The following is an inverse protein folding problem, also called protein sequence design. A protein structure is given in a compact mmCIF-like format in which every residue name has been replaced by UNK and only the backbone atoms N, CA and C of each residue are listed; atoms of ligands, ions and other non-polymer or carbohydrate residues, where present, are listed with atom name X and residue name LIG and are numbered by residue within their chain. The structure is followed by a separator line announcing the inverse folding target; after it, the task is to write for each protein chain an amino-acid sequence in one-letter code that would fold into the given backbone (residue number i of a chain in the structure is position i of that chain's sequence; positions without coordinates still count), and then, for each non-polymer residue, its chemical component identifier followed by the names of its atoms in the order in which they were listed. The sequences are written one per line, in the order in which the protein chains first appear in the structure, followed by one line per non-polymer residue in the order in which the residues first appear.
data_IF_947276476910
#
_entry.id   IF_947276476910
#
_cell.length_a   1.000
_cell.length_b   1.000
_cell.length_c   1.000
_cell.angle_alpha   90.00
_cell.angle_beta   90.00
_cell.angle_gamma   90.00
#
_symmetry.space_group_name_H-M   'P 1'
#
loop_
_entity.id
_entity.type
_entity.pdbx_description
1 polymer ?
#
# COMPACT_ATOMS: atom_id res chain seq x y z
N UNK A 1 -0.90 -21.66 -45.37
CA UNK A 1 -0.72 -20.16 -45.28
C UNK A 1 -0.94 -19.49 -44.14
N UNK A 2 -1.57 -20.42 -42.97
CA UNK A 2 -1.84 -19.83 -41.52
C UNK A 2 -1.08 -19.77 -40.76
N UNK A 3 0.25 -20.94 -41.01
CA UNK A 3 1.05 -20.83 -39.42
C UNK A 3 2.42 -20.04 -39.61
N UNK A 4 2.45 -18.96 -40.65
CA UNK A 4 3.39 -18.00 -40.72
C UNK A 4 3.23 -17.23 -40.32
N UNK A 5 1.91 -16.39 -40.06
CA UNK A 5 1.21 -15.68 -39.86
C UNK A 5 1.00 -15.62 -38.28
N UNK A 6 1.04 -16.77 -37.76
CA UNK A 6 1.02 -16.93 -36.01
C UNK A 6 2.15 -16.78 -35.63
N UNK A 7 3.29 -17.25 -36.48
CA UNK A 7 4.65 -16.98 -35.97
C UNK A 7 5.54 -15.46 -36.15
N UNK A 8 5.15 -14.70 -37.01
CA UNK A 8 4.91 -13.49 -36.94
C UNK A 8 4.06 -12.82 -36.19
N UNK A 9 2.91 -13.05 -36.25
CA UNK A 9 2.59 -12.17 -34.54
C UNK A 9 2.53 -12.70 -33.65
N UNK A 10 3.52 -13.71 -32.80
CA UNK A 10 3.97 -14.12 -31.77
C UNK A 10 5.43 -12.98 -31.41
N UNK A 11 5.97 -12.78 -32.54
CA UNK A 11 6.96 -12.44 -32.51
C UNK A 11 6.78 -10.64 -32.36
N UNK A 12 5.75 -10.16 -32.66
CA UNK A 12 5.37 -8.74 -32.41
C UNK A 12 4.56 -8.74 -30.95
N UNK A 13 4.06 -9.88 -30.29
CA UNK A 13 3.57 -9.78 -29.55
C UNK A 13 4.01 -10.30 -28.27
N UNK A 14 5.37 -10.86 -28.18
CA UNK A 14 6.24 -10.89 -27.47
C UNK A 14 6.81 -9.87 -26.26
N UNK A 15 7.36 -9.18 -27.39
CA UNK A 15 7.48 -7.28 -27.03
C UNK A 15 6.33 -6.68 -25.98
N UNK A 16 4.93 -6.94 -26.46
CA UNK A 16 3.55 -6.04 -25.69
C UNK A 16 3.61 -7.27 -23.92
N UNK A 17 3.32 -8.18 -24.76
CA UNK A 17 3.23 -9.53 -22.97
C UNK A 17 4.57 -9.14 -21.92
N UNK A 18 5.91 -9.20 -22.13
CA UNK A 18 6.81 -8.36 -21.58
C UNK A 18 7.00 -7.32 -20.76
N UNK A 19 6.57 -6.49 -21.92
CA UNK A 19 6.58 -4.95 -21.51
C UNK A 19 5.21 -4.83 -20.38
N UNK A 20 3.83 -5.65 -20.62
CA UNK A 20 2.63 -5.57 -19.88
C UNK A 20 3.16 -6.31 -18.12
N UNK A 21 3.89 -7.52 -18.27
CA UNK A 21 4.60 -8.20 -16.97
C UNK A 21 5.02 -6.96 -16.75
N UNK A 22 6.34 -6.71 -17.44
CA UNK A 22 7.42 -6.29 -16.35
C UNK A 22 6.68 -4.54 -15.89
N UNK A 23 5.71 -3.83 -16.52
CA UNK A 23 5.51 -2.98 -16.18
C UNK A 23 4.28 -3.04 -15.02
N UNK A 24 3.70 -4.53 -14.60
CA UNK A 24 2.81 -4.71 -13.83
C UNK A 24 3.62 -5.08 -12.39
N UNK A 25 4.52 -5.72 -13.29
CA UNK A 25 5.81 -5.88 -11.86
C UNK A 25 6.11 -5.22 -11.44
N UNK A 26 6.63 -3.78 -12.09
CA UNK A 26 7.40 -2.85 -11.66
C UNK A 26 6.50 -1.77 -10.73
N UNK A 27 4.93 -1.71 -11.01
CA UNK A 27 4.24 -0.70 -10.42
C UNK A 27 4.01 -1.30 -8.91
N UNK A 28 3.69 -2.45 -8.46
CA UNK A 28 3.56 -2.57 -7.32
C UNK A 28 4.99 -2.13 -6.12
N UNK A 29 6.02 -2.38 -6.54
CA UNK A 29 7.08 -1.53 -5.89
C UNK A 29 7.17 -0.36 -6.06
N UNK A 30 7.31 0.17 -7.17
CA UNK A 30 6.71 1.60 -7.19
C UNK A 30 5.34 2.60 -6.29
N UNK A 31 4.56 1.83 -6.05
CA UNK A 31 3.68 2.03 -5.58
C UNK A 31 4.12 2.27 -4.01
N UNK A 32 4.40 1.27 -3.88
CA UNK A 32 4.97 0.78 -2.16
C UNK A 32 6.19 1.73 -1.84
N UNK A 33 6.95 1.83 -2.83
CA UNK A 33 7.99 2.82 -2.50
C UNK A 33 7.28 4.28 -2.21
N UNK A 34 6.53 4.83 -3.19
CA UNK A 34 5.90 6.12 -2.99
C UNK A 34 5.32 6.15 -1.92
N UNK A 35 4.21 4.95 -1.41
CA UNK A 35 3.82 5.30 -0.02
C UNK A 35 4.79 5.43 0.85
N UNK A 36 5.42 4.94 1.23
CA UNK A 36 6.69 4.55 2.07
C UNK A 36 7.29 6.04 2.28
N UNK A 37 7.78 6.61 0.96
CA UNK A 37 7.92 8.07 1.13
C UNK A 37 6.71 9.02 1.71
N UNK A 38 5.41 9.22 0.98
CA UNK A 38 4.30 10.23 1.23
C UNK A 38 4.41 9.61 2.78
N UNK A 39 4.38 8.66 3.79
CA UNK A 39 4.17 8.29 5.19
C UNK A 39 5.58 8.99 5.41
N UNK A 40 6.69 8.63 5.29
CA UNK A 40 8.08 9.39 5.75
C UNK A 40 7.81 10.71 5.60
N UNK A 41 7.32 11.42 4.95
CA UNK A 41 7.40 13.21 4.96
C UNK A 41 6.44 13.18 5.64
N UNK A 42 4.93 12.42 5.96
CA UNK A 42 3.89 12.89 6.81
C UNK A 42 4.64 12.78 7.94
N UNK A 43 5.90 11.48 8.14
CA UNK A 43 6.28 11.47 9.60
C UNK A 43 7.36 12.48 9.86
N UNK A 44 7.74 13.50 8.73
CA UNK A 44 9.06 14.21 8.86
C UNK A 44 8.72 15.61 9.15
N UNK A 45 7.27 15.65 8.98
CA UNK A 45 6.20 16.97 8.90
C UNK A 45 6.26 17.65 10.28
N UNK A 46 6.51 16.95 11.30
CA UNK A 46 6.17 17.72 12.66
C UNK A 46 7.50 18.49 12.82
N UNK A 47 7.52 19.55 13.09
CA UNK A 47 8.66 20.06 13.51
C UNK A 47 9.08 20.05 15.04
N UNK A 48 9.98 18.89 15.22
CA UNK A 48 10.32 18.06 16.57
C UNK A 48 11.64 17.67 15.84
N UNK A 49 12.96 17.84 16.70
CA UNK A 49 14.45 17.44 16.62
C UNK A 49 13.83 15.89 16.55
N UNK A 50 13.95 15.57 15.36
CA UNK A 50 13.97 13.72 15.24
C UNK A 50 15.74 13.55 14.59
N UNK A 51 16.11 12.98 15.58
CA UNK A 51 17.61 12.64 15.35
C UNK A 51 17.42 11.50 14.22
N UNK A 52 18.28 11.81 13.20
CA UNK A 52 17.75 11.16 11.82
C UNK A 52 18.28 10.10 11.78
N UNK A 53 16.97 8.54 12.24
CA UNK A 53 17.50 7.39 11.37
C UNK A 53 16.65 7.02 10.50
N UNK A 54 17.14 6.77 8.72
CA UNK A 54 16.72 6.55 7.86
C UNK A 54 15.85 5.82 7.65
N UNK A 55 14.92 5.10 8.69
CA UNK A 55 13.63 4.09 8.59
C UNK A 55 13.66 3.94 9.79
N UNK A 56 12.62 4.65 10.41
CA UNK A 56 12.01 4.24 12.09
C UNK A 56 11.69 3.06 11.99
N UNK A 57 11.58 2.71 12.64
CA UNK A 57 10.93 0.72 13.42
C UNK A 57 9.24 1.12 13.23
N UNK A 58 8.52 1.87 13.55
CA UNK A 58 7.28 2.78 13.06
C UNK A 58 7.18 2.60 12.09
N UNK A 59 7.44 3.31 10.99
CA UNK A 59 7.32 2.76 9.40
C UNK A 59 6.96 1.31 9.32
N UNK A 60 8.29 0.87 9.25
CA UNK A 60 8.37 -1.22 8.67
C UNK A 60 6.94 -1.34 9.64
N UNK A 61 6.32 -1.56 10.82
CA UNK A 61 5.51 -2.07 11.43
C UNK A 61 3.78 -1.48 10.59
N UNK A 62 3.61 0.00 10.40
CA UNK A 62 3.30 0.39 9.96
C UNK A 62 2.66 -0.12 8.44
N UNK A 63 3.73 -0.16 7.80
CA UNK A 63 3.83 -0.72 6.26
C UNK A 63 3.07 -1.90 6.33
N UNK A 64 3.92 -2.84 7.41
CA UNK A 64 3.06 -4.38 7.61
C UNK A 64 1.88 -4.68 7.84
N UNK A 65 1.36 -3.63 9.33
CA UNK A 65 -0.23 -3.46 9.54
C UNK A 65 -0.95 -2.96 7.55
N UNK A 66 -0.76 -2.43 7.80
CA UNK A 66 -1.21 -1.56 5.85
C UNK A 66 -1.17 -2.74 5.22
N UNK A 67 -0.63 -3.72 4.79
CA UNK A 67 -0.37 -4.91 3.75
C UNK A 67 -1.38 -5.73 4.39
N UNK A 68 -1.31 -6.18 5.91
CA UNK A 68 -1.95 -7.25 6.65
C UNK A 68 -3.54 -6.69 6.51
N UNK A 69 -4.22 -5.16 6.63
CA UNK A 69 -4.99 -4.20 6.50
C UNK A 69 -5.50 -4.38 5.15
N UNK A 70 -4.72 -4.52 4.05
CA UNK A 70 -5.27 -4.46 2.27
C UNK A 70 -5.54 -5.74 2.39
N UNK A 71 -5.14 -6.82 2.68
CA UNK A 71 -5.32 -8.37 2.37
C UNK A 71 -6.59 -8.42 2.99
N UNK A 72 -6.85 -8.39 4.50
CA UNK A 72 -8.11 -8.47 5.00
C UNK A 72 -9.09 -7.69 4.34
N UNK A 73 -8.84 -6.51 3.85
CA UNK A 73 -10.13 -6.02 3.32
C UNK A 73 -10.37 -6.54 1.62
N UNK A 74 -9.19 -6.89 0.91
CA UNK A 74 -9.89 -7.42 -0.20
C UNK A 74 -10.74 -8.59 -0.07
N UNK A 75 -10.11 -9.70 1.21
CA UNK A 75 -10.99 -10.69 1.64
C UNK A 75 -12.76 -10.15 1.92
N UNK A 76 -12.68 -8.99 2.70
CA UNK A 76 -13.87 -8.36 3.56
C UNK A 76 -14.80 -8.04 1.67
N UNK A 77 -14.25 -7.23 0.85
CA UNK A 77 -15.13 -6.75 -0.35
C UNK A 77 -15.36 -8.02 -1.39
N UNK A 78 -14.36 -8.83 -1.16
CA UNK A 78 -15.08 -10.54 -2.70
C UNK A 78 -16.12 -10.93 -1.30
N UNK A 79 -16.22 -10.67 -0.21
CA UNK A 79 -16.97 -11.90 0.36
C UNK A 79 -18.58 -10.85 -0.01
N UNK A 80 -18.62 -9.30 -0.31
CA UNK A 80 -19.67 -8.40 0.71
C UNK A 80 -20.06 -8.05 -1.37
N UNK A 81 -20.24 -8.99 -2.28
CA UNK A 81 -20.55 -8.65 -3.56
C UNK A 81 -21.88 -8.98 -3.52
N UNK A 82 -22.73 -10.41 -2.37
CA UNK A 82 -23.80 -10.39 -2.92
C UNK A 82 -24.86 -9.17 -2.26
N UNK A 83 -24.18 -7.84 -1.60
CA UNK A 83 -25.04 -7.17 -0.67
C UNK A 83 -24.31 -6.14 -1.36
N UNK A 84 -24.00 -5.84 -2.72
CA UNK A 84 -23.42 -4.99 -3.84
C UNK A 84 -24.64 -4.48 -4.52
N UNK A 85 -25.23 -5.70 -4.83
CA UNK A 85 -26.75 -5.40 -6.04
C UNK A 85 -28.30 -5.19 -5.26
N UNK A 86 -28.16 -4.93 -3.87
CA UNK A 86 -29.45 -4.47 -2.73
C UNK A 86 -29.17 -3.36 -3.26
N UNK A 87 -27.75 -2.55 -2.71
CA UNK A 87 -27.54 -0.95 -2.16
C UNK A 87 -26.61 0.02 -3.48
N UNK A 88 -26.05 -0.78 -4.84
CA UNK A 88 -25.72 -0.26 -5.64
C UNK A 88 -24.26 0.15 -5.44
N UNK A 89 -24.37 2.21 -5.70
CA UNK A 89 -23.35 2.51 -5.82
C UNK A 89 -23.03 3.20 -4.27
N UNK A 90 -24.05 3.57 -3.53
CA UNK A 90 -23.65 3.58 -1.84
C UNK A 90 -22.90 2.17 -1.50
N UNK A 91 -22.88 1.16 -1.66
CA UNK A 91 -21.99 -0.18 -1.31
C UNK A 91 -20.78 0.11 -1.90
N UNK A 92 -20.55 0.96 -2.55
CA UNK A 92 -18.93 0.72 -3.15
C UNK A 92 -18.51 2.28 -2.13
N UNK A 93 -18.88 3.07 -2.21
CA UNK A 93 -18.77 4.34 -1.41
C UNK A 93 -19.03 4.24 -0.22
N UNK A 94 -19.49 3.16 0.30
CA UNK A 94 -19.49 2.86 2.02
C UNK A 94 -18.11 2.02 2.10
N UNK A 95 -17.51 1.16 1.29
CA UNK A 95 -16.23 0.16 0.87
C UNK A 95 -15.01 1.24 1.16
N UNK A 96 -15.23 2.29 0.17
CA UNK A 96 -14.61 3.37 0.12
C UNK A 96 -14.22 3.90 1.33
N UNK A 97 -15.20 4.60 2.16
CA UNK A 97 -15.09 5.25 3.36
C UNK A 97 -14.45 4.04 4.30
N UNK A 98 -14.46 3.22 4.17
CA UNK A 98 -13.75 1.53 5.14
C UNK A 98 -12.89 1.92 5.40
N UNK A 99 -12.57 1.77 3.80
CA UNK A 99 -11.00 1.38 3.38
C UNK A 99 -9.75 3.09 3.46
N UNK A 100 -10.58 3.77 3.52
CA UNK A 100 -9.71 4.96 4.16
C UNK A 100 -9.39 5.05 5.24
N UNK A 101 -10.70 5.12 6.17
CA UNK A 101 -10.93 4.92 7.72
C UNK A 101 -9.66 3.62 8.24
N UNK A 102 -9.76 2.36 7.80
CA UNK A 102 -8.60 1.66 7.95
C UNK A 102 -6.90 1.95 7.30
N UNK A 103 -6.97 2.68 6.42
CA UNK A 103 -6.02 3.05 6.16
C UNK A 103 -5.21 4.14 7.14
N UNK A 104 -6.09 4.97 7.63
CA UNK A 104 -5.85 6.17 8.21
C UNK A 104 -5.87 5.98 9.67
N UNK A 105 -5.82 5.05 10.30
CA UNK A 105 -5.58 4.25 11.68
C UNK A 105 -4.74 3.59 11.03
N UNK A 106 -4.32 2.77 10.51
CA UNK A 106 -2.99 2.14 10.31
C UNK A 106 -2.00 3.17 10.27
N UNK A 107 -1.84 4.43 9.94
CA UNK A 107 -0.66 5.20 9.62
C UNK A 107 -0.93 5.96 10.96
N UNK A 108 -1.96 6.31 11.47
CA UNK A 108 -1.88 7.19 12.77
C UNK A 108 -0.89 5.73 13.93
N UNK A 109 -1.42 4.49 13.94
CA UNK A 109 -0.91 3.88 14.90
C UNK A 109 0.97 3.18 14.72
N UNK A 110 0.88 3.73 13.30
CA UNK A 110 2.66 3.54 13.02
C UNK A 110 3.31 4.84 13.73
N UNK A 111 2.78 6.06 13.82
CA UNK A 111 3.28 7.01 14.13
C UNK A 111 3.44 7.19 15.45
N UNK A 112 2.33 6.50 16.43
CA UNK A 112 2.25 6.24 17.89
C UNK A 112 3.02 5.33 18.57
N UNK A 113 3.48 4.20 17.10
CA UNK A 113 4.56 3.73 17.71
C UNK A 113 5.95 3.96 17.70
N UNK A 114 6.35 4.94 16.66
CA UNK A 114 7.33 6.17 16.79
C UNK A 114 7.47 6.97 17.76
N UNK A 115 6.49 7.11 17.88
CA UNK A 115 6.10 8.68 18.91
C UNK A 115 6.96 7.53 21.04
N UNK A 116 6.62 6.31 21.16
CA UNK A 116 6.87 5.68 22.23
C UNK A 116 7.96 5.15 21.87
N UNK A 117 8.54 4.43 20.92
CA UNK A 117 10.01 4.35 20.81
C UNK A 117 11.28 5.22 21.36
N UNK A 118 10.49 6.61 20.52
CA UNK A 118 11.79 7.78 20.88
C UNK A 118 11.56 8.12 22.43
N UNK A 119 10.31 8.23 23.24
CA UNK A 119 10.14 8.48 24.72
C UNK A 119 10.36 7.40 24.99
N UNK A 120 10.61 6.36 25.02
CA UNK A 120 11.29 5.13 25.71
C UNK A 120 12.76 5.41 25.82
N UNK A 121 13.22 5.42 24.18
CA UNK A 121 15.28 6.33 24.38
C UNK A 121 15.30 7.24 25.32
N UNK A 122 14.36 8.50 25.13
CA UNK A 122 14.88 9.39 26.31
C UNK A 122 14.94 9.10 27.71
N UNK A 123 13.91 8.30 28.08
CA UNK A 123 14.16 7.80 29.26
C UNK A 123 15.37 7.15 29.68
N UNK A 124 15.79 6.61 28.67
CA UNK A 124 17.23 5.06 29.11
C UNK A 124 18.33 6.16 29.07
N UNK A 125 18.03 7.17 28.61
CA UNK A 125 19.27 8.40 28.75
C UNK A 125 19.56 9.21 29.97
N UNK A 126 18.54 9.24 31.06
CA UNK A 126 18.44 9.99 31.99
C UNK A 126 19.11 9.25 33.15
#
# INVERSE_FOLDING_TARGET
FGGHLAEWASGFLGFGVFFEITWKVLQWPLAFTLMVLAVGIIYACPNVEQEWRWVTPGAVVAVLLWLCVSLAFKVYVTNFGNYNAVYGSIGGVIVLMLWLYLSGTVILLGGEINAEIEAAARDDAR
#
